data_IF_660855762874
#
_entry.id   IF_660855762874
#
_cell.length_a   1.000
_cell.length_b   1.000
_cell.length_c   1.000
_cell.angle_alpha   90.00
_cell.angle_beta   90.00
_cell.angle_gamma   90.00
#
_symmetry.space_group_name_H-M   'P 1'
#
loop_
_entity.id
_entity.type
_entity.pdbx_description
1 polymer ?
#
# COMPACT_ATOMS: atom_id res chain seq x y z
N UNK A 1 -33.80 -6.80 -5.69
CA UNK A 1 -32.78 -6.28 -4.72
C UNK A 1 -32.83 -5.13 -4.44
N UNK A 2 -33.29 -5.04 -2.97
CA UNK A 2 -33.50 -3.92 -2.33
C UNK A 2 -32.90 -2.60 -2.09
N UNK A 3 -32.36 -2.14 -2.77
CA UNK A 3 -31.73 -0.58 -2.52
C UNK A 3 -32.82 0.31 -1.77
N UNK A 4 -32.03 0.74 -0.99
CA UNK A 4 -32.82 2.06 -0.13
C UNK A 4 -32.92 3.30 -0.90
N UNK A 5 -34.18 3.72 -1.06
CA UNK A 5 -34.63 4.47 -1.84
C UNK A 5 -33.98 5.97 -2.34
N UNK A 6 -33.16 5.89 -1.40
CA UNK A 6 -32.34 7.04 -1.20
C UNK A 6 -31.27 7.02 -2.08
N UNK A 7 -30.77 5.61 -2.41
CA UNK A 7 -29.13 5.75 -3.09
C UNK A 7 -29.13 5.84 -4.65
N UNK A 8 -29.06 6.71 -5.42
CA UNK A 8 -28.86 6.65 -7.01
C UNK A 8 -27.62 6.07 -7.53
N UNK A 9 -27.72 4.77 -7.85
CA UNK A 9 -26.38 4.27 -8.51
C UNK A 9 -26.06 4.91 -9.86
N UNK A 10 -26.88 5.58 -10.19
CA UNK A 10 -26.19 5.87 -11.48
C UNK A 10 -25.52 7.50 -11.21
N UNK A 11 -25.64 8.41 -9.99
CA UNK A 11 -24.92 9.46 -9.38
C UNK A 11 -23.65 9.18 -8.95
N UNK A 12 -23.52 7.87 -8.50
CA UNK A 12 -22.37 7.17 -7.81
C UNK A 12 -21.59 6.93 -8.65
N UNK A 13 -21.96 6.30 -9.70
CA UNK A 13 -21.06 5.67 -10.92
C UNK A 13 -20.59 7.10 -11.59
N UNK A 14 -21.11 8.22 -11.74
CA UNK A 14 -20.61 9.09 -12.38
C UNK A 14 -19.95 9.76 -11.49
N UNK A 15 -20.28 9.83 -10.50
CA UNK A 15 -18.92 10.40 -9.55
C UNK A 15 -17.43 9.50 -9.43
N UNK A 16 -17.99 8.41 -9.69
CA UNK A 16 -16.73 7.06 -9.81
C UNK A 16 -16.10 7.62 -11.08
N UNK A 17 -16.56 8.35 -12.40
CA UNK A 17 -16.07 8.46 -13.58
C UNK A 17 -16.56 7.59 -14.51
N UNK A 18 -17.71 6.59 -14.13
CA UNK A 18 -17.97 5.48 -15.10
C UNK A 18 -19.27 5.69 -15.53
N UNK A 19 -18.60 5.81 -17.15
CA UNK A 19 -20.14 6.11 -18.01
C UNK A 19 -20.83 5.25 -18.51
N UNK A 20 -20.32 3.91 -18.50
CA UNK A 20 -20.69 2.60 -19.13
C UNK A 20 -20.21 1.48 -18.65
N UNK A 21 -21.04 0.27 -18.45
CA UNK A 21 -20.84 -0.51 -17.75
C UNK A 21 -21.49 -1.88 -18.98
N UNK A 22 -20.25 -2.77 -19.16
CA UNK A 22 -20.64 -3.66 -20.14
C UNK A 22 -20.48 -5.26 -19.44
N UNK A 23 -21.27 -6.12 -19.26
CA UNK A 23 -21.39 -6.71 -19.41
C UNK A 23 -21.03 -8.13 -20.27
N UNK A 24 -19.34 -8.18 -20.52
CA UNK A 24 -18.82 -9.76 -21.02
C UNK A 24 -18.58 -11.03 -20.61
N UNK A 25 -19.21 -11.46 -21.62
CA UNK A 25 -19.84 -13.13 -21.14
C UNK A 25 -18.10 -13.88 -21.89
N UNK A 26 -17.45 -13.67 -22.67
CA UNK A 26 -16.01 -13.78 -23.07
C UNK A 26 -15.14 -12.51 -23.61
N UNK A 27 -13.79 -12.38 -23.30
CA UNK A 27 -13.32 -11.92 -23.16
C UNK A 27 -11.56 -12.46 -23.91
N UNK A 28 -11.45 -11.58 -25.27
CA UNK A 28 -9.79 -12.35 -25.63
C UNK A 28 -8.80 -10.90 -24.92
N UNK A 29 -7.26 -11.39 -24.70
CA UNK A 29 -6.65 -10.55 -24.20
C UNK A 29 -5.78 -10.08 -25.36
N UNK A 30 -5.97 -9.44 -25.93
CA UNK A 30 -5.36 -8.78 -27.37
C UNK A 30 -3.62 -8.79 -27.06
N UNK A 31 -3.43 -7.85 -26.00
CA UNK A 31 -2.47 -7.70 -25.51
C UNK A 31 -1.99 -7.98 -24.19
N UNK A 32 -1.13 -8.38 -23.78
CA UNK A 32 -0.77 -9.00 -22.65
C UNK A 32 1.47 -7.96 -22.53
N UNK A 33 1.24 -6.96 -22.07
CA UNK A 33 2.64 -6.49 -21.22
C UNK A 33 2.46 -5.21 -21.65
N UNK A 34 1.72 -3.90 -22.28
CA UNK A 34 1.76 -2.60 -21.91
C UNK A 34 1.73 -1.60 -20.75
N UNK A 35 1.89 -2.48 -19.55
CA UNK A 35 2.83 -1.44 -18.22
C UNK A 35 3.98 -1.58 -18.40
N UNK A 36 4.25 0.04 -17.23
CA UNK A 36 5.71 -0.09 -17.46
C UNK A 36 6.57 -0.64 -16.36
N UNK A 37 7.62 -1.11 -16.78
CA UNK A 37 8.75 -1.71 -16.56
C UNK A 37 8.48 -1.84 -14.64
N UNK A 38 8.84 -0.79 -14.41
CA UNK A 38 8.67 -0.62 -12.91
C UNK A 38 7.47 -1.20 -12.34
N UNK A 39 6.24 -0.64 -12.61
CA UNK A 39 4.68 -1.44 -12.43
C UNK A 39 4.70 -3.01 -11.96
N UNK A 40 5.45 -3.52 -13.09
CA UNK A 40 5.65 -4.87 -13.28
C UNK A 40 6.04 -5.70 -12.34
N UNK A 41 7.69 -4.76 -12.13
CA UNK A 41 8.58 -5.29 -11.02
C UNK A 41 7.22 -5.31 -9.73
N UNK A 42 6.99 -4.14 -8.98
CA UNK A 42 6.23 -4.03 -8.23
C UNK A 42 5.34 -4.76 -7.74
N UNK A 43 4.14 -5.36 -8.65
CA UNK A 43 3.24 -6.35 -8.77
C UNK A 43 3.79 -7.54 -9.03
N UNK A 44 5.44 -8.11 -9.22
CA UNK A 44 5.76 -9.27 -9.36
C UNK A 44 6.47 -9.53 -7.82
N UNK A 45 6.35 -8.34 -7.40
CA UNK A 45 6.87 -8.59 -5.68
C UNK A 45 5.89 -8.39 -5.11
N UNK A 46 5.23 -7.74 -5.28
CA UNK A 46 3.72 -7.77 -4.43
C UNK A 46 3.16 -9.36 -4.74
N UNK A 47 2.59 -9.94 -5.21
CA UNK A 47 2.23 -11.12 -5.45
C UNK A 47 3.30 -12.53 -5.03
N UNK A 48 4.34 -12.64 -4.98
CA UNK A 48 5.25 -12.96 -4.48
C UNK A 48 5.19 -12.78 -2.79
N UNK A 49 5.24 -11.97 -2.37
CA UNK A 49 5.02 -11.82 -0.62
C UNK A 49 3.30 -12.36 -0.44
N UNK A 50 2.23 -12.19 -1.69
CA UNK A 50 1.44 -12.43 -1.27
C UNK A 50 1.24 -14.64 -1.36
N UNK A 51 1.85 -14.52 -2.28
CA UNK A 51 2.04 -16.41 -2.26
C UNK A 51 2.49 -16.21 -1.09
N UNK A 52 3.42 -16.32 -0.53
CA UNK A 52 4.32 -16.59 1.19
C UNK A 52 3.39 -16.02 1.79
N UNK A 53 2.56 -15.25 2.40
CA UNK A 53 1.57 -15.60 2.70
C UNK A 53 0.12 -16.55 2.93
N UNK A 54 -0.06 -16.83 1.93
CA UNK A 54 -0.70 -17.93 1.66
C UNK A 54 -0.59 -19.00 2.37
N UNK A 55 0.95 -19.31 1.67
CA UNK A 55 2.42 -20.64 1.96
C UNK A 55 2.06 -20.93 3.32
N UNK A 56 2.30 -19.60 4.19
CA UNK A 56 2.73 -19.72 5.55
C UNK A 56 2.40 -20.17 6.92
N UNK A 57 1.22 -21.48 6.31
CA UNK A 57 0.47 -22.17 7.20
C UNK A 57 -0.36 -21.11 8.28
N UNK A 58 -0.99 -19.71 7.55
CA UNK A 58 -2.04 -19.13 8.28
C UNK A 58 -3.33 -19.92 8.09
N UNK A 59 -4.54 -19.19 8.67
CA UNK A 59 -5.12 -20.16 7.54
C UNK A 59 -6.05 -19.10 6.84
N UNK A 60 -6.83 -19.52 5.67
CA UNK A 60 -7.05 -18.76 4.32
C UNK A 60 -8.11 -17.27 5.38
N UNK A 61 -8.57 -17.15 6.63
CA UNK A 61 -9.16 -15.77 6.64
C UNK A 61 -7.62 -14.78 7.43
N UNK A 62 -6.90 -15.65 7.85
CA UNK A 62 -5.76 -14.97 8.62
C UNK A 62 -4.68 -14.25 7.97
N UNK A 63 -4.50 -15.31 6.84
CA UNK A 63 -4.09 -14.98 5.04
C UNK A 63 -4.24 -13.47 4.78
N UNK A 64 -5.41 -14.01 4.31
CA UNK A 64 -6.07 -12.89 3.52
C UNK A 64 -6.60 -11.46 4.69
N UNK A 65 -6.31 -11.32 5.67
CA UNK A 65 -6.16 -10.17 6.42
C UNK A 65 -4.78 -9.50 6.45
N UNK A 66 -4.00 -10.66 6.82
CA UNK A 66 -2.74 -9.97 6.95
C UNK A 66 -2.27 -9.31 4.85
N UNK A 67 -2.71 -10.07 4.32
CA UNK A 67 -2.59 -9.42 2.98
C UNK A 67 -2.78 -8.00 2.60
N UNK A 68 -3.95 -7.81 3.15
CA UNK A 68 -4.91 -6.74 3.65
C UNK A 68 -4.41 -5.79 4.15
N UNK A 69 -4.00 -5.73 5.08
CA UNK A 69 -3.18 -5.22 6.26
C UNK A 69 -1.65 -4.52 5.56
N UNK A 70 -0.97 -5.65 4.98
CA UNK A 70 0.44 -5.59 4.66
C UNK A 70 0.45 -4.96 3.09
N UNK A 71 -0.61 -5.38 2.46
CA UNK A 71 -0.55 -5.30 0.83
C UNK A 71 -1.34 -4.29 0.12
N UNK A 72 -2.42 -4.13 0.77
CA UNK A 72 -3.24 -3.13 0.71
C UNK A 72 -4.73 -3.92 -0.27
N UNK A 73 -4.04 -5.35 -0.98
CA UNK A 73 -5.64 -6.11 -1.03
C UNK A 73 -6.16 -6.63 -0.43
N UNK A 74 -7.54 -6.29 -0.93
CA UNK A 74 -8.78 -6.90 0.12
C UNK A 74 -9.61 -8.19 -0.74
N UNK A 75 -9.24 -8.09 -1.79
CA UNK A 75 -9.73 -9.11 -2.96
C UNK A 75 -9.91 -10.63 -2.52
N UNK A 76 -8.56 -11.11 -1.59
CA UNK A 76 -8.65 -12.11 -0.90
C UNK A 76 -8.89 -12.73 0.55
N UNK A 77 -9.92 -11.37 0.82
CA UNK A 77 -10.50 -11.08 2.16
C UNK A 77 -11.34 -11.64 2.13
N UNK A 78 -12.36 -12.34 3.25
CA UNK A 78 -13.53 -13.01 3.84
C UNK A 78 -14.56 -11.92 3.70
N UNK A 79 -15.46 -11.80 2.88
CA UNK A 79 -15.96 -10.88 2.75
C UNK A 79 -17.19 -10.31 4.45
N UNK A 80 -16.86 -11.49 5.09
CA UNK A 80 -18.37 -11.31 6.34
C UNK A 80 -17.05 -10.88 7.47
N UNK A 81 -15.59 -10.93 7.37
CA UNK A 81 -14.98 -10.44 8.16
C UNK A 81 -14.71 -8.81 7.43
N UNK A 82 -15.10 -8.41 5.99
CA UNK A 82 -14.79 -7.61 5.70
C UNK A 82 -15.86 -6.41 6.35
N UNK A 83 -16.95 -7.43 6.44
CA UNK A 83 -18.00 -6.75 6.68
C UNK A 83 -18.45 -6.00 8.16
N UNK A 84 -17.42 -7.07 9.05
CA UNK A 84 -17.69 -7.25 10.31
C UNK A 84 -16.79 -5.50 10.56
N UNK A 85 -15.64 -5.12 10.11
CA UNK A 85 -15.12 -4.11 10.10
C UNK A 85 -15.42 -2.79 9.84
N UNK A 86 -16.36 -3.16 8.76
CA UNK A 86 -16.72 -1.58 8.24
C UNK A 86 -18.03 -1.65 9.48
N UNK A 87 -18.77 -2.32 9.64
CA UNK A 87 -19.90 -2.20 10.42
C UNK A 87 -19.44 -1.09 12.20
N UNK A 88 -17.87 -2.02 12.56
CA UNK A 88 -16.94 -1.59 13.64
C UNK A 88 -16.32 -0.29 13.45
N UNK A 89 -16.70 0.36 12.39
CA UNK A 89 -16.11 1.46 11.90
C UNK A 89 -14.16 1.64 11.82
N UNK A 90 -13.77 0.21 11.65
CA UNK A 90 -12.36 0.47 11.74
C UNK A 90 -11.91 -0.11 10.55
N UNK A 91 -12.52 -0.19 9.23
CA UNK A 91 -12.74 -0.63 7.75
C UNK A 91 -11.17 0.38 7.34
N UNK A 92 -11.00 1.38 7.94
CA UNK A 92 -9.27 2.11 7.52
C UNK A 92 -8.23 1.85 8.03
N UNK A 93 -8.38 0.63 8.83
CA UNK A 93 -7.20 -0.39 9.17
C UNK A 93 -6.81 -1.35 8.25
N UNK A 94 -7.82 -1.72 7.52
CA UNK A 94 -7.74 -2.76 6.13
C UNK A 94 -6.79 -2.25 5.20
N UNK A 95 -6.71 -1.12 5.04
CA UNK A 95 -6.00 -0.57 4.30
C UNK A 95 -4.32 -0.42 4.58
N UNK A 96 -3.37 -0.61 3.44
CA UNK A 96 -2.32 0.02 4.38
C UNK A 96 -2.30 1.62 4.49
N UNK A 97 -2.42 1.84 5.82
CA UNK A 97 -2.46 3.06 6.36
C UNK A 97 -0.88 3.97 6.29
N UNK A 98 -1.13 4.96 6.11
CA UNK A 98 0.61 5.59 6.13
C UNK A 98 1.07 5.43 7.43
N UNK A 99 0.74 5.67 8.41
CA UNK A 99 0.86 4.97 9.88
C UNK A 99 1.59 3.49 10.09
N UNK A 100 1.21 2.55 9.16
CA UNK A 100 1.95 1.52 9.41
C UNK A 100 3.48 1.56 8.53
N UNK A 101 3.21 2.50 7.48
CA UNK A 101 4.08 2.54 7.29
C UNK A 101 5.35 3.37 7.95
N UNK A 102 4.93 4.63 8.59
CA UNK A 102 5.59 5.43 9.27
C UNK A 102 5.85 4.71 10.30
N UNK A 103 5.61 3.93 11.06
CA UNK A 103 5.99 2.60 11.98
C UNK A 103 7.36 1.95 11.51
N UNK A 104 7.11 1.34 10.37
CA UNK A 104 8.67 0.62 9.37
C UNK A 104 9.67 1.36 9.32
N UNK A 105 9.24 2.38 8.88
CA UNK A 105 10.30 3.49 8.72
C UNK A 105 11.18 4.31 9.96
N UNK A 106 10.31 4.29 11.01
CA UNK A 106 10.77 4.43 12.17
C UNK A 106 11.22 3.24 12.88
N UNK A 107 10.79 2.02 13.00
CA UNK A 107 11.39 1.29 13.34
C UNK A 107 12.95 1.15 12.52
N UNK A 108 13.37 1.19 11.30
CA UNK A 108 14.37 0.67 10.20
C UNK A 108 15.15 2.37 10.73
N UNK A 109 14.54 3.09 10.85
CA UNK A 109 15.29 4.88 11.29
C UNK A 109 15.88 4.44 12.96
N UNK A 110 15.61 4.47 13.62
CA UNK A 110 15.88 3.76 15.23
C UNK A 110 17.13 2.46 14.94
N UNK A 111 16.71 1.25 14.39
CA UNK A 111 17.88 0.39 13.88
C UNK A 111 19.31 1.05 13.74
N UNK A 112 19.05 1.50 12.22
CA UNK A 112 20.12 2.30 11.35
C UNK A 112 20.52 3.54 12.81
N UNK A 113 20.22 4.16 13.58
CA UNK A 113 20.72 4.79 14.62
C UNK A 113 21.67 3.75 15.72
N UNK A 114 21.29 2.88 15.37
CA UNK A 114 21.78 1.80 17.09
C UNK A 114 23.29 1.03 15.97
N UNK A 115 22.93 1.16 14.73
CA UNK A 115 23.98 0.41 13.97
C UNK A 115 25.23 0.56 13.84
N UNK A 116 25.07 2.23 13.11
CA UNK A 116 25.96 3.17 12.30
C UNK A 116 26.41 4.05 13.68
N UNK A 117 27.82 4.53 13.51
CA UNK A 117 28.20 5.52 14.06
C UNK A 117 27.86 6.89 14.00
N UNK A 118 28.27 7.77 15.02
CA UNK A 118 26.99 8.93 14.72
C UNK A 118 27.84 10.40 13.94
N UNK A 119 28.82 9.89 13.02
CA UNK A 119 29.66 10.84 12.56
C UNK A 119 29.16 11.21 11.14
N UNK A 120 29.39 12.97 11.11
CA UNK A 120 28.51 13.24 10.13
C UNK A 120 28.38 12.63 8.72
N UNK A 121 29.57 12.03 7.87
CA UNK A 121 29.51 11.31 6.66
C UNK A 121 28.06 10.11 7.41
N UNK A 122 28.15 9.44 8.14
CA UNK A 122 27.09 8.83 8.71
C UNK A 122 25.76 9.07 8.54
N UNK A 123 25.64 10.10 9.07
CA UNK A 123 24.38 10.99 8.93
C UNK A 123 23.82 11.23 7.80
N UNK A 124 24.04 11.66 6.98
CA UNK A 124 23.62 11.54 5.72
C UNK A 124 23.64 10.26 4.55
N UNK A 125 24.40 9.80 4.76
CA UNK A 125 23.92 8.04 4.42
C UNK A 125 22.79 7.58 5.26
N UNK A 126 22.76 7.56 6.58
CA UNK A 126 21.14 7.01 7.05
C UNK A 126 20.17 7.85 6.48
N UNK A 127 20.12 8.94 6.23
CA UNK A 127 19.05 9.83 5.17
C UNK A 127 18.67 9.36 3.95
N UNK A 128 19.80 8.93 3.49
CA UNK A 128 19.75 8.72 2.10
C UNK A 128 18.89 7.55 2.27
N UNK A 129 19.46 6.43 2.91
CA UNK A 129 18.97 4.75 3.22
C UNK A 129 17.77 4.86 3.54
N UNK A 130 17.21 5.90 3.93
CA UNK A 130 15.74 5.87 4.90
C UNK A 130 14.98 6.29 3.79
N UNK A 131 15.42 7.21 2.82
CA UNK A 131 14.78 8.16 1.88
C UNK A 131 14.03 6.58 0.76
N UNK A 132 15.26 5.81 0.42
CA UNK A 132 15.51 4.60 -0.64
C UNK A 132 14.45 3.36 0.40
N UNK A 133 14.20 2.98 1.13
CA UNK A 133 13.80 1.90 2.00
C UNK A 133 12.01 2.97 1.52
N UNK A 134 12.08 4.20 2.21
CA UNK A 134 10.90 4.43 2.30
C UNK A 134 10.00 4.19 0.98
N UNK A 135 10.88 4.77 -0.63
CA UNK A 135 10.73 4.43 -1.74
C UNK A 135 10.22 2.86 -2.04
N UNK A 136 10.72 1.97 -1.55
CA UNK A 136 11.07 1.12 -1.84
C UNK A 136 9.69 0.27 -1.52
N UNK A 137 9.66 0.48 0.12
CA UNK A 137 8.20 0.05 0.70
C UNK A 137 7.05 0.55 -0.10
N UNK A 138 6.73 2.05 -0.59
CA UNK A 138 6.09 2.23 -1.22
C UNK A 138 5.85 2.02 -2.23
N UNK A 139 6.73 1.45 -3.54
CA UNK A 139 6.72 0.59 -4.85
C UNK A 139 5.92 -0.77 -3.93
N UNK A 140 6.60 -1.45 -3.04
CA UNK A 140 5.70 -2.97 -2.94
C UNK A 140 4.17 -3.19 -2.13
N UNK A 141 4.00 -1.77 -2.18
CA UNK A 141 2.60 -1.67 -1.63
C UNK A 141 1.84 -1.12 -2.42
N UNK A 142 2.36 -1.38 -3.98
CA UNK A 142 1.33 -0.82 -5.23
C UNK A 142 1.50 1.09 -5.41
N UNK A 143 2.17 1.71 -4.39
CA UNK A 143 2.06 3.29 -4.96
C UNK A 143 0.54 3.78 -4.38
N UNK A 144 0.07 3.11 -3.05
CA UNK A 144 -1.17 4.01 -2.59
C UNK A 144 -1.07 5.30 -2.04
N UNK A 145 -2.25 6.30 -2.51
CA UNK A 145 -2.44 7.27 -2.20
C UNK A 145 -1.28 7.60 -0.83
N UNK A 146 -1.83 6.77 0.37
CA UNK A 146 -1.34 6.97 1.22
C UNK A 146 0.08 6.59 1.44
N UNK A 147 0.66 5.60 0.75
CA UNK A 147 2.19 5.50 0.79
C UNK A 147 2.94 6.18 0.08
N UNK A 148 2.33 7.02 -0.72
CA UNK A 148 2.86 8.43 -1.60
C UNK A 148 2.70 9.63 -0.79
N UNK A 149 2.14 10.15 -0.31
CA UNK A 149 1.81 11.30 0.80
C UNK A 149 3.17 10.45 1.88
N UNK A 150 2.97 9.71 2.75
CA UNK A 150 3.86 9.35 3.43
C UNK A 150 5.84 9.73 3.05
N UNK A 151 6.22 8.94 2.10
CA UNK A 151 7.38 8.86 0.97
C UNK A 151 7.78 10.35 0.43
N UNK A 152 6.51 11.72 0.17
CA UNK A 152 6.97 12.62 -0.21
C UNK A 152 7.65 13.53 1.33
N UNK A 153 6.34 13.36 2.32
CA UNK A 153 6.47 14.38 3.69
C UNK A 153 7.90 13.63 3.90
N UNK A 154 8.18 12.49 4.17
CA UNK A 154 9.71 11.62 4.57
C UNK A 154 10.79 12.16 4.18
N UNK A 155 11.17 12.24 2.72
CA UNK A 155 11.59 12.89 1.62
C UNK A 155 12.05 14.23 2.58
N UNK A 156 11.35 15.02 2.01
CA UNK A 156 11.17 16.66 2.10
C UNK A 156 11.65 16.61 3.71
N UNK A 157 11.02 16.27 4.32
CA UNK A 157 11.75 15.91 5.90
C UNK A 157 13.54 15.41 6.01
N UNK A 158 13.56 14.71 5.44
CA UNK A 158 15.12 14.45 5.45
C UNK A 158 15.91 15.15 4.79
N UNK A 159 15.50 15.66 3.78
CA UNK A 159 16.16 16.35 2.93
C UNK A 159 16.64 17.82 3.86
N UNK A 160 15.61 18.43 4.36
CA UNK A 160 15.56 19.60 5.03
C UNK A 160 16.48 19.54 6.00
N UNK A 161 16.45 18.17 6.99
CA UNK A 161 17.57 18.55 7.99
C UNK A 161 18.70 17.83 7.22
N UNK A 162 19.56 17.59 5.82
CA UNK A 162 20.73 17.35 5.04
C UNK A 162 21.12 19.21 4.76
N UNK A 163 20.11 19.67 4.44
CA UNK A 163 20.43 21.02 4.35
C UNK A 163 20.97 21.92 5.81
N UNK A 164 22.05 22.35 5.88
CA UNK A 164 22.42 23.24 6.81
C UNK A 164 21.64 24.96 6.63
N UNK A 165 20.84 25.13 7.63
CA UNK A 165 20.32 26.50 7.90
C UNK A 165 21.78 27.22 8.27
N UNK A 166 21.77 27.99 7.09
CA UNK A 166 23.31 29.44 7.31
C UNK A 166 22.45 30.15 8.64
#
# INVERSE_FOLDING_TARGET
>A
KNFSPSFNYEKYMRHQRIYHQVYVNSYRIIEKNRGNFFIRIAQKANHSLEDRLIYSGLSKDESGLAIAMLLGDKNEMNPSIRNAFNVAGIAHILCVSGLHIMIIIMSISWLLQYVLPSNLKWYYIKNIIIILATWIIAFIVGLTPSALRVSTMMTILLLSRMTPLS
#
